data_IF_904524810224
#
_entry.id   IF_904524810224
#
_cell.length_a   1.000
_cell.length_b   1.000
_cell.length_c   1.000
_cell.angle_alpha   90.00
_cell.angle_beta   90.00
_cell.angle_gamma   90.00
#
_symmetry.space_group_name_H-M   'P 1'
#
loop_
_entity.id
_entity.type
_entity.pdbx_description
1 polymer ?
#
# COMPACT_ATOMS: atom_id res chain seq x y z
N UNK A 1 -3.89 -22.70 17.44
CA UNK A 1 -2.91 -22.40 15.74
C UNK A 1 -3.28 -20.96 15.75
N UNK A 2 -2.62 -19.56 16.73
CA UNK A 2 -3.05 -18.14 16.53
C UNK A 2 -1.97 -17.46 15.64
N UNK A 3 -1.16 -18.23 15.15
CA UNK A 3 0.07 -17.69 14.47
C UNK A 3 0.18 -17.61 13.01
N UNK A 4 -0.89 -18.47 12.11
CA UNK A 4 -1.21 -19.12 10.72
C UNK A 4 -2.50 -17.82 10.75
N UNK A 5 -3.58 -16.99 11.46
CA UNK A 5 -4.47 -16.18 11.34
C UNK A 5 -3.46 -15.00 11.18
N UNK A 6 -2.51 -14.64 11.90
CA UNK A 6 -2.06 -13.14 12.44
C UNK A 6 -1.28 -13.22 10.56
N UNK A 7 -0.56 -14.55 10.28
CA UNK A 7 -0.12 -14.04 8.95
C UNK A 7 -0.87 -13.83 7.72
N UNK A 8 -1.82 -14.33 8.14
CA UNK A 8 -2.97 -13.85 7.02
C UNK A 8 -3.11 -12.77 6.75
N UNK A 9 -3.70 -12.42 7.71
CA UNK A 9 -3.85 -10.74 7.84
C UNK A 9 -3.10 -9.93 7.73
N UNK A 10 -1.72 -10.06 8.51
CA UNK A 10 -0.58 -8.45 7.81
C UNK A 10 -0.38 -9.15 6.52
N UNK A 11 -0.39 -10.47 5.74
CA UNK A 11 -0.17 -10.42 4.15
C UNK A 11 -1.39 -9.41 3.35
N UNK A 12 -2.62 -9.27 3.74
CA UNK A 12 -4.09 -8.91 3.36
C UNK A 12 -3.98 -6.95 3.89
N UNK A 13 -3.04 -6.71 4.64
CA UNK A 13 -2.76 -5.26 5.23
C UNK A 13 -1.98 -4.80 4.16
N UNK A 14 -0.81 -5.74 3.84
CA UNK A 14 0.27 -5.49 2.78
C UNK A 14 -0.14 -5.26 1.51
N UNK A 15 -1.23 -6.40 1.09
CA UNK A 15 -1.87 -5.98 -0.35
C UNK A 15 -2.43 -4.52 -0.58
N UNK A 16 -3.42 -4.28 0.60
CA UNK A 16 -4.27 -3.50 0.57
C UNK A 16 -3.41 -2.10 0.91
N UNK A 17 -2.32 -1.47 1.51
CA UNK A 17 -1.44 -0.68 1.13
C UNK A 17 -0.51 -0.41 -0.21
N UNK A 18 -0.07 -1.78 -0.52
CA UNK A 18 0.53 -1.92 -2.32
C UNK A 18 -1.01 -1.13 -3.20
N UNK A 19 -2.04 -1.73 -2.84
CA UNK A 19 -3.33 -1.12 -3.98
C UNK A 19 -3.52 0.22 -3.69
N UNK A 20 -3.41 0.99 -2.14
CA UNK A 20 -3.20 2.59 -2.15
C UNK A 20 -2.38 3.17 -3.01
N UNK A 21 -0.99 3.21 -2.50
CA UNK A 21 -0.07 3.15 -3.60
C UNK A 21 -0.22 3.34 -4.96
N UNK A 22 -0.34 2.06 -5.40
CA UNK A 22 -0.97 1.84 -7.20
C UNK A 22 -1.87 2.72 -7.10
N UNK A 23 -2.91 2.72 -6.75
CA UNK A 23 -4.17 3.74 -6.93
C UNK A 23 -3.71 4.99 -7.07
N UNK A 24 -2.84 5.35 -6.72
CA UNK A 24 -2.76 7.03 -6.58
C UNK A 24 -1.80 7.23 -7.75
N UNK A 25 -0.58 6.50 -7.84
CA UNK A 25 0.26 6.27 -9.15
C UNK A 25 -0.38 6.47 -9.95
N UNK A 26 -1.26 5.74 -10.09
CA UNK A 26 -1.99 6.05 -11.46
C UNK A 26 -2.56 7.20 -11.64
N UNK A 27 -3.33 7.59 -10.76
CA UNK A 27 -3.63 9.24 -10.96
C UNK A 27 -2.94 9.47 -11.60
N UNK A 28 -1.66 10.10 -10.94
CA UNK A 28 -0.71 11.34 -10.96
C UNK A 28 0.08 10.71 -12.12
N UNK A 29 0.08 9.65 -12.59
CA UNK A 29 0.88 8.93 -13.88
C UNK A 29 -0.33 9.09 -15.35
N UNK A 30 -1.79 9.25 -15.00
CA UNK A 30 -2.42 10.01 -16.18
C UNK A 30 -2.56 11.62 -16.11
N UNK A 31 -2.09 12.07 -14.85
CA UNK A 31 -2.41 13.83 -14.66
C UNK A 31 -1.39 14.24 -15.81
N UNK A 32 0.62 13.90 -15.53
CA UNK A 32 1.57 14.21 -15.58
C UNK A 32 2.16 13.30 -16.43
N UNK A 33 3.05 14.16 -17.66
CA UNK A 33 3.93 13.61 -18.46
C UNK A 33 5.06 12.81 -17.75
N UNK A 34 5.92 13.60 -16.97
CA UNK A 34 6.98 13.22 -16.45
C UNK A 34 6.71 12.60 -15.22
N UNK A 35 7.07 10.77 -15.05
CA UNK A 35 7.22 9.33 -14.46
C UNK A 35 7.72 10.02 -12.95
N UNK A 36 9.03 10.95 -12.98
CA UNK A 36 9.52 10.95 -11.58
C UNK A 36 8.88 11.83 -10.45
N UNK A 37 8.23 13.09 -11.40
CA UNK A 37 7.22 13.90 -10.82
C UNK A 37 6.25 13.34 -10.63
N UNK A 38 5.55 12.69 -10.90
CA UNK A 38 4.31 11.86 -10.72
C UNK A 38 4.63 10.85 -9.52
N UNK A 39 5.63 10.13 -9.32
CA UNK A 39 5.97 9.42 -8.46
C UNK A 39 6.02 10.14 -7.46
N UNK A 40 7.08 11.38 -6.79
CA UNK A 40 7.41 12.14 -5.95
C UNK A 40 6.00 12.59 -5.30
N UNK A 41 4.95 12.91 -6.19
CA UNK A 41 3.42 13.65 -6.01
C UNK A 41 2.48 11.99 -5.35
N UNK A 42 2.81 11.20 -5.87
CA UNK A 42 2.24 10.11 -5.27
C UNK A 42 2.53 9.64 -3.87
N UNK A 43 4.09 9.97 -3.45
CA UNK A 43 4.32 9.32 -2.12
C UNK A 43 3.79 10.26 -1.76
N UNK A 44 4.43 11.65 -1.47
CA UNK A 44 3.30 12.81 -0.73
C UNK A 44 2.00 12.65 -0.48
N UNK A 45 1.22 12.40 -1.79
CA UNK A 45 -0.47 12.33 -1.14
C UNK A 45 -0.80 10.62 -0.97
N UNK A 46 0.27 10.22 -0.77
CA UNK A 46 -0.02 8.43 -0.50
C UNK A 46 0.33 8.52 1.61
N UNK A 47 1.25 9.06 1.83
CA UNK A 47 2.06 9.41 3.20
C UNK A 47 1.21 9.50 4.29
N UNK A 48 0.13 10.72 3.69
CA UNK A 48 -0.43 10.89 4.75
C UNK A 48 -1.96 10.53 5.30
N UNK A 49 -2.66 9.90 4.15
CA UNK A 49 -3.82 8.67 4.16
C UNK A 49 -3.27 7.53 4.78
N UNK A 50 -1.72 7.05 4.57
CA UNK A 50 -1.25 5.95 5.03
C UNK A 50 -0.95 6.19 6.43
N UNK A 51 -0.87 7.55 6.73
CA UNK A 51 -0.13 7.59 8.31
C UNK A 51 -0.80 7.52 9.29
N UNK A 52 -2.31 8.38 8.76
CA UNK A 52 -3.41 8.27 9.17
C UNK A 52 -4.20 6.68 9.67
N UNK A 53 -4.49 6.18 8.72
CA UNK A 53 -4.55 5.13 8.79
C UNK A 53 -3.95 3.85 9.74
N UNK A 54 -2.37 3.85 9.55
CA UNK A 54 -1.61 3.49 10.48
C UNK A 54 -1.75 3.78 11.96
N UNK A 55 -1.80 4.95 12.46
CA UNK A 55 -1.99 5.44 13.30
C UNK A 55 -3.18 5.18 14.62
N UNK A 56 -4.29 5.32 13.28
CA UNK A 56 -5.31 4.89 14.17
C UNK A 56 -5.66 3.33 14.78
N UNK A 57 -4.87 2.18 13.24
CA UNK A 57 -4.81 0.92 13.62
C UNK A 57 -3.52 0.65 14.61
N UNK A 58 -3.13 1.74 15.29
CA UNK A 58 -1.69 1.52 16.16
C UNK A 58 -3.03 1.49 17.52
N UNK A 59 -3.56 2.82 17.43
CA UNK A 59 -4.29 2.69 18.79
C UNK A 59 -5.35 1.50 18.96
N UNK A 60 -5.90 1.24 17.79
CA UNK A 60 -7.02 0.14 18.28
C UNK A 60 -6.83 -1.40 18.45
N UNK A 61 -5.26 -1.47 18.12
CA UNK A 61 -4.33 -2.69 18.77
C UNK A 61 -3.91 -2.49 20.24
N UNK A 62 -3.19 -1.36 20.72
CA UNK A 62 -2.94 -0.81 21.73
C UNK A 62 -4.19 -1.04 22.69
N UNK A 63 -5.50 -0.45 22.56
CA UNK A 63 -7.06 -0.50 23.10
C UNK A 63 -7.25 -2.40 23.08
N UNK A 64 -7.10 -2.78 22.27
CA UNK A 64 -7.03 -4.26 22.11
C UNK A 64 -6.45 -5.25 22.93
N UNK A 65 -4.76 -4.37 23.36
CA UNK A 65 -3.81 -5.22 23.67
C UNK A 65 -4.45 -5.18 25.10
N UNK A 66 -4.94 -4.00 25.95
CA UNK A 66 -5.79 -4.01 27.56
C UNK A 66 -6.44 -4.85 27.23
N UNK A 67 -6.82 -5.79 26.78
CA UNK A 67 -8.16 -6.71 27.21
C UNK A 67 -8.20 -7.93 27.82
N UNK A 68 -8.98 -8.18 28.59
CA UNK A 68 -8.49 -9.43 29.47
C UNK A 68 -8.16 -11.06 28.71
N UNK A 69 -8.71 -10.99 27.11
CA UNK A 69 -8.56 -11.91 26.48
C UNK A 69 -6.62 -11.94 25.79
N UNK A 70 -6.52 -12.74 26.35
CA UNK A 70 -4.78 -12.90 25.91
C UNK A 70 -4.36 -13.29 24.69
N UNK A 71 -5.16 -13.59 24.07
CA UNK A 71 -5.23 -13.87 22.56
C UNK A 71 -4.82 -12.79 21.67
N UNK A 72 -5.98 -11.80 21.99
CA UNK A 72 -6.46 -10.98 21.05
C UNK A 72 -4.85 -9.62 21.59
N UNK A 73 -4.21 -10.18 22.99
CA UNK A 73 -2.91 -8.85 23.21
C UNK A 73 -1.81 -10.00 22.26
N UNK A 74 -1.51 -10.60 22.10
CA UNK A 74 -0.59 -11.77 21.36
C UNK A 74 -0.68 -11.20 20.29
N UNK A 75 -1.85 -11.17 19.73
CA UNK A 75 -2.50 -11.07 18.17
C UNK A 75 -2.04 -9.35 18.13
N UNK A 76 -2.36 -8.42 18.65
CA UNK A 76 -2.44 -7.20 18.96
C UNK A 76 -0.66 -6.41 18.68
N UNK A 77 -0.02 -6.92 19.42
CA UNK A 77 1.38 -6.83 19.18
C UNK A 77 2.25 -7.23 18.47
N UNK A 78 1.87 -8.41 17.82
CA UNK A 78 1.91 -8.68 16.64
C UNK A 78 1.64 -8.09 14.99
N UNK A 79 0.40 -7.74 15.60
CA UNK A 79 0.06 -7.25 14.40
C UNK A 79 0.68 -5.38 14.49
N UNK A 80 0.95 -4.95 15.15
CA UNK A 80 1.20 -2.92 15.64
C UNK A 80 2.85 -2.87 14.92
N UNK A 81 3.56 -4.56 14.94
CA UNK A 81 4.33 -4.50 14.54
C UNK A 81 4.51 -5.12 12.82
N UNK A 82 3.75 -5.91 12.40
CA UNK A 82 3.13 -6.17 11.20
C UNK A 82 2.89 -4.83 10.20
N UNK A 83 1.62 -3.94 10.77
CA UNK A 83 1.37 -2.83 10.16
C UNK A 83 2.26 -1.61 9.93
N UNK A 84 3.59 -1.65 10.86
CA UNK A 84 4.23 -0.57 10.86
C UNK A 84 5.18 -1.10 9.80
N UNK A 85 5.91 -2.66 9.73
CA UNK A 85 6.69 -2.94 8.24
C UNK A 85 5.55 -3.01 7.43
N UNK A 86 4.89 -3.22 7.02
CA UNK A 86 3.94 -3.34 5.94
C UNK A 86 4.04 -1.52 5.06
N UNK A 87 3.60 -0.55 5.81
CA UNK A 87 4.18 1.04 5.54
C UNK A 87 5.03 1.14 4.97
N UNK A 88 6.06 1.15 5.91
CA UNK A 88 7.31 1.07 5.20
C UNK A 88 7.76 0.23 4.32
N UNK A 89 7.50 -0.78 4.10
CA UNK A 89 7.85 -1.47 2.43
C UNK A 89 6.44 -0.82 1.21
N UNK A 90 5.64 -0.98 2.16
CA UNK A 90 5.23 0.24 0.43
C UNK A 90 5.52 1.04 0.23
N UNK A 91 5.67 2.35 1.01
CA UNK A 91 6.30 3.44 0.80
C UNK A 91 7.90 3.02 0.02
N UNK A 92 8.37 2.44 0.41
CA UNK A 92 9.88 2.38 0.18
C UNK A 92 10.03 0.75 -1.41
N UNK A 93 9.18 -0.03 -1.21
CA UNK A 93 9.44 -1.04 -2.45
C UNK A 93 8.41 -1.33 -3.60
N UNK A 94 6.96 -0.73 -2.87
CA UNK A 94 6.39 -0.20 -4.24
C UNK A 94 6.94 1.01 -4.75
N UNK A 95 7.02 2.08 -5.15
CA UNK A 95 8.14 2.84 -6.23
C UNK A 95 9.04 2.24 -6.59
N UNK A 96 10.18 1.73 -5.93
CA UNK A 96 11.24 0.86 -5.81
C UNK A 96 10.55 -0.32 -7.32
N UNK A 97 9.52 -0.70 -7.25
CA UNK A 97 9.06 -1.63 -7.76
C UNK A 97 8.62 -0.86 -9.31
N UNK A 98 8.17 -0.47 -8.96
CA UNK A 98 7.32 0.70 -10.01
C UNK A 98 8.26 1.58 -11.20
N UNK A 99 9.51 1.77 -10.54
CA UNK A 99 10.70 2.85 -10.70
C UNK A 99 11.32 1.59 -12.12
N UNK A 100 12.07 0.54 -10.84
CA UNK A 100 12.60 -0.85 -11.96
C UNK A 100 11.64 -1.34 -12.73
N UNK A 101 10.68 -1.07 -12.60
CA UNK A 101 9.54 -2.23 -13.74
C UNK A 101 9.71 -1.53 -15.11
N UNK A 102 9.00 0.05 -14.78
CA UNK A 102 9.51 0.88 -16.04
C UNK A 102 10.54 0.62 -16.67
N UNK A 103 11.60 0.68 -16.38
CA UNK A 103 13.39 0.76 -16.66
C UNK A 103 13.38 -0.74 -16.98
N UNK A 104 13.02 -1.91 -16.32
CA UNK A 104 13.35 -3.26 -17.16
C UNK A 104 12.53 -3.98 -17.77
N UNK A 105 11.28 -3.63 -17.54
CA UNK A 105 9.97 -4.53 -18.18
C UNK A 105 9.26 -4.05 -19.40
N UNK A 106 9.35 -2.62 -19.56
CA UNK A 106 8.74 -1.77 -21.06
C UNK A 106 7.23 -2.41 -20.90
N UNK A 107 6.94 -3.21 -20.03
CA UNK A 107 5.37 -3.97 -20.34
C UNK A 107 4.51 -3.39 -19.40
N UNK A 108 4.77 -2.76 -18.13
CA UNK A 108 4.31 -1.68 -17.05
C UNK A 108 3.83 -0.71 -17.93
N UNK A 109 3.67 -0.35 -19.34
CA UNK A 109 3.02 0.55 -19.98
C UNK A 109 1.32 0.61 -19.94
N UNK A 110 1.29 1.00 -18.81
CA UNK A 110 -0.20 1.53 -18.54
C UNK A 110 -0.37 2.42 -19.94
N UNK A 111 -0.08 3.11 -20.90
CA UNK A 111 -1.06 3.98 -21.73
C UNK A 111 -1.05 3.22 -23.14
N UNK A 112 -0.61 1.58 -23.23
CA UNK A 112 -1.54 0.80 -24.02
C UNK A 112 -2.49 0.21 -23.88
N UNK A 113 -2.80 -0.14 -22.89
CA UNK A 113 -4.31 -0.38 -22.10
C UNK A 113 -5.63 1.08 -21.90
N UNK A 114 -4.76 1.76 -21.88
CA UNK A 114 -5.39 2.83 -21.47
C UNK A 114 -6.29 3.88 -23.24
N UNK A 115 -5.25 3.33 -24.42
CA UNK A 115 -5.53 3.51 -25.47
C UNK A 115 -6.60 3.18 -26.29
N UNK A 116 -6.87 1.84 -25.52
CA UNK A 116 -7.99 0.40 -26.33
C UNK A 116 -9.56 0.85 -25.18
N UNK A 117 -9.52 1.87 -23.99
CA UNK A 117 -11.20 2.33 -23.79
C UNK A 117 -10.83 3.36 -24.48
N UNK A 118 -10.50 4.49 -24.81
CA UNK A 118 -10.63 5.35 -25.74
C UNK A 118 -11.12 5.57 -27.02
N UNK A 119 -11.44 3.74 -28.10
CA UNK A 119 -11.75 3.79 -29.04
C UNK A 119 -13.32 2.95 -28.80
N UNK A 120 -13.83 2.99 -27.25
CA UNK A 120 -15.48 2.45 -27.31
C UNK A 120 -16.43 3.60 -27.01
N UNK A 121 -16.12 4.60 -27.90
CA UNK A 121 -16.57 5.87 -27.50
C UNK A 121 -16.83 6.41 -28.78
N UNK A 122 -16.98 5.66 -29.83
CA UNK A 122 -18.32 6.11 -30.88
C UNK A 122 -18.67 5.25 -31.14
#
# INVERSE_FOLDING_TARGET
NVTSGGASMIMGIGIDFGIQVTSRFRIEARNRRNLPAAMAETIRAVTMPMGTTTLAALIGFRAMSMGELKVLSDLADMMSLGVLCCMLAAITLVPALLVLGDKYLGWFSWSKIFKIKKGWKK
#
